data_IF_774115870524
#
_entry.id   IF_774115870524
#
_cell.length_a   1.000
_cell.length_b   1.000
_cell.length_c   1.000
_cell.angle_alpha   90.00
_cell.angle_beta   90.00
_cell.angle_gamma   90.00
#
_symmetry.space_group_name_H-M   'P 1'
#
loop_
_entity.id
_entity.type
_entity.pdbx_description
1 polymer ?
#
# COMPACT_ATOMS: atom_id res chain seq x y z
N UNK A 1 -44.68 54.25 -40.31
CA UNK A 1 -44.98 54.94 -39.38
C UNK A 1 -44.99 54.47 -38.34
N UNK A 2 -44.12 54.37 -36.92
CA UNK A 2 -43.91 54.82 -35.73
C UNK A 2 -44.60 52.93 -35.34
N UNK A 3 -43.70 52.46 -34.37
CA UNK A 3 -44.16 51.92 -32.89
C UNK A 3 -44.38 50.78 -32.75
N UNK A 4 -44.45 50.11 -31.96
CA UNK A 4 -43.21 49.88 -30.34
C UNK A 4 -43.72 49.11 -29.57
N UNK A 5 -43.06 47.77 -28.61
CA UNK A 5 -42.89 47.62 -27.64
C UNK A 5 -43.70 46.63 -27.23
N UNK A 6 -43.51 45.08 -26.79
CA UNK A 6 -42.17 44.54 -26.21
C UNK A 6 -43.03 43.20 -24.87
N UNK A 7 -42.78 42.07 -25.15
CA UNK A 7 -42.32 41.05 -24.46
C UNK A 7 -43.31 40.80 -23.54
N UNK A 8 -43.29 39.23 -22.33
CA UNK A 8 -42.53 38.34 -22.71
C UNK A 8 -43.59 36.95 -22.00
N UNK A 9 -42.63 35.57 -21.44
CA UNK A 9 -42.77 34.49 -20.56
C UNK A 9 -44.03 33.58 -21.53
N UNK A 10 -43.65 32.35 -21.29
CA UNK A 10 -43.26 30.92 -20.58
C UNK A 10 -42.38 29.97 -21.04
N UNK A 11 -41.90 29.38 -20.83
CA UNK A 11 -41.89 28.16 -20.08
C UNK A 11 -42.15 27.42 -20.77
N UNK A 12 -40.91 26.09 -21.80
CA UNK A 12 -40.88 24.84 -21.48
C UNK A 12 -39.53 24.46 -21.46
N UNK A 13 -39.42 23.24 -20.52
CA UNK A 13 -38.20 22.69 -19.64
C UNK A 13 -38.24 21.17 -20.83
N UNK A 14 -37.14 20.24 -20.83
CA UNK A 14 -36.45 20.09 -22.02
C UNK A 14 -36.03 18.98 -22.19
N UNK A 15 -36.34 18.39 -23.51
CA UNK A 15 -35.88 17.03 -23.33
C UNK A 15 -35.01 16.74 -24.14
N UNK A 16 -33.81 16.01 -23.86
CA UNK A 16 -32.72 15.39 -25.33
C UNK A 16 -31.99 15.80 -26.07
N UNK A 17 -30.35 15.01 -26.16
CA UNK A 17 -29.90 15.12 -27.70
C UNK A 17 -28.90 16.08 -27.61
N UNK A 18 -27.53 15.17 -27.04
CA UNK A 18 -26.45 15.40 -27.39
C UNK A 18 -25.73 16.70 -28.63
N UNK A 19 -24.53 17.28 -27.64
CA UNK A 19 -24.16 18.39 -28.90
C UNK A 19 -22.11 17.61 -28.19
N UNK A 20 -21.46 16.96 -29.36
CA UNK A 20 -20.21 17.23 -29.73
C UNK A 20 -19.03 17.10 -28.98
N UNK A 21 -17.88 16.41 -29.33
CA UNK A 21 -16.56 16.12 -29.00
C UNK A 21 -16.35 17.32 -29.23
N UNK A 22 -15.55 17.68 -27.63
CA UNK A 22 -14.63 19.06 -28.05
C UNK A 22 -12.66 18.50 -27.58
N UNK A 23 -12.38 18.42 -28.62
CA UNK A 23 -10.99 18.65 -27.88
C UNK A 23 -10.10 19.18 -27.08
N UNK A 24 -10.13 19.15 -26.26
CA UNK A 24 -9.30 19.60 -25.18
C UNK A 24 -8.10 18.92 -25.03
N UNK A 25 -6.97 20.09 -25.98
CA UNK A 25 -5.52 19.54 -25.49
C UNK A 25 -5.45 19.83 -24.19
N UNK A 26 -4.68 19.34 -23.81
CA UNK A 26 -4.30 20.08 -21.98
C UNK A 26 -4.96 20.15 -20.51
N UNK A 27 -4.47 18.93 -19.82
CA UNK A 27 -4.11 18.98 -18.56
C UNK A 27 -3.48 18.15 -18.63
N UNK A 28 -2.34 18.53 -18.51
CA UNK A 28 -0.91 18.18 -17.98
C UNK A 28 -0.50 18.97 -16.83
N UNK A 29 -1.07 18.10 -15.67
CA UNK A 29 -0.59 18.56 -14.32
C UNK A 29 -0.30 17.58 -13.49
N UNK A 30 0.66 17.02 -13.32
CA UNK A 30 1.67 17.75 -11.81
C UNK A 30 0.94 17.43 -10.63
N UNK A 31 0.74 15.59 -10.91
CA UNK A 31 1.20 14.48 -9.34
C UNK A 31 2.78 14.40 -9.34
N UNK A 32 4.03 15.84 -9.84
CA UNK A 32 5.13 15.44 -9.20
C UNK A 32 5.50 16.63 -8.69
N UNK A 33 4.57 16.02 -6.93
CA UNK A 33 5.24 16.45 -6.02
C UNK A 33 5.46 15.45 -5.03
N UNK A 34 7.00 15.17 -4.95
CA UNK A 34 7.49 14.76 -4.15
C UNK A 34 7.11 15.10 -2.83
N UNK A 35 6.09 14.16 -2.26
CA UNK A 35 5.70 14.76 -0.97
C UNK A 35 7.21 14.09 -0.10
N UNK A 36 7.51 15.07 0.39
CA UNK A 36 8.35 14.33 1.97
C UNK A 36 7.86 13.71 2.54
N UNK A 37 7.64 11.95 2.67
CA UNK A 37 6.95 10.73 2.65
C UNK A 37 7.77 9.65 2.63
N UNK A 38 7.56 8.69 3.54
CA UNK A 38 8.38 8.01 3.06
C UNK A 38 8.37 7.29 1.55
N UNK A 39 9.77 7.06 1.05
CA UNK A 39 9.86 6.21 -0.14
C UNK A 39 9.77 5.17 0.19
N UNK A 40 9.00 3.98 -0.48
CA UNK A 40 9.27 2.81 -0.74
C UNK A 40 7.81 2.47 -1.11
N UNK A 41 7.75 0.86 -1.70
CA UNK A 41 7.05 0.28 -2.14
C UNK A 41 6.15 -1.10 -1.08
N UNK A 42 5.29 -0.74 -0.27
CA UNK A 42 4.40 -1.80 0.48
C UNK A 42 3.23 -2.75 -0.46
N UNK A 43 3.79 -4.45 -0.20
CA UNK A 43 2.96 -5.00 -0.66
C UNK A 43 1.74 -5.57 0.57
N UNK A 44 0.98 -5.36 0.22
CA UNK A 44 -0.65 -5.32 1.05
C UNK A 44 -1.56 -6.47 1.33
N UNK A 45 -0.98 -7.47 1.93
CA UNK A 45 -2.34 -9.05 2.12
C UNK A 45 -3.22 -9.06 2.59
N UNK A 46 -4.03 -9.44 2.66
CA UNK A 46 -5.38 -8.92 3.22
C UNK A 46 -6.59 -9.76 2.72
N UNK A 47 -7.11 -10.75 2.88
CA UNK A 47 -8.66 -11.47 2.47
C UNK A 47 -9.50 -10.49 2.28
N UNK A 48 -9.97 -9.39 3.45
CA UNK A 48 -10.85 -8.52 3.52
C UNK A 48 -10.95 -7.47 2.88
N UNK A 49 -11.37 -7.25 1.67
CA UNK A 49 -11.56 -5.92 1.04
C UNK A 49 -11.38 -4.54 1.79
N UNK A 50 -11.98 -4.38 2.59
CA UNK A 50 -12.32 -3.53 3.02
C UNK A 50 -10.76 -2.68 4.57
N UNK A 51 -10.45 -3.85 5.17
CA UNK A 51 -9.36 -4.01 5.65
C UNK A 51 -7.83 -3.29 4.44
N UNK A 52 -7.92 -4.31 3.45
CA UNK A 52 -7.01 -3.68 2.64
C UNK A 52 -7.00 -2.70 1.78
N UNK A 53 -7.78 -2.15 1.72
CA UNK A 53 -8.22 -0.77 1.11
C UNK A 53 -7.98 0.47 2.21
N UNK A 54 -8.60 0.03 3.49
CA UNK A 54 -8.05 1.17 4.82
C UNK A 54 -6.45 1.34 4.81
N UNK A 55 -5.72 -0.16 4.76
CA UNK A 55 -4.44 0.19 4.59
C UNK A 55 -3.72 0.31 3.50
N UNK A 56 -4.01 0.39 2.51
CA UNK A 56 -3.60 0.51 0.66
C UNK A 56 -4.13 2.81 1.06
N UNK A 57 -4.90 2.85 1.67
CA UNK A 57 -5.32 4.62 1.71
C UNK A 57 -4.36 5.50 2.19
N UNK A 58 -4.11 4.64 3.62
CA UNK A 58 -3.47 5.24 4.78
C UNK A 58 -1.80 5.16 4.65
N UNK A 59 -1.38 4.08 3.59
CA UNK A 59 -0.28 3.92 3.32
C UNK A 59 0.81 4.87 2.11
N UNK A 60 -0.91 5.12 1.03
CA UNK A 60 -0.60 6.13 0.32
C UNK A 60 -0.51 7.42 0.69
N UNK A 61 -1.65 7.95 1.49
CA UNK A 61 -1.69 9.31 1.93
C UNK A 61 0.09 9.78 2.41
N UNK A 62 0.79 8.36 2.96
CA UNK A 62 2.10 8.82 3.51
C UNK A 62 3.26 9.10 2.55
N UNK A 63 3.10 8.66 1.07
CA UNK A 63 4.14 8.68 0.00
C UNK A 63 4.19 7.18 -0.50
N UNK A 64 3.73 5.89 0.46
CA UNK A 64 3.84 4.97 -0.19
C UNK A 64 3.72 4.79 -1.83
N UNK A 65 4.31 3.51 -2.28
CA UNK A 65 3.76 2.99 -3.41
C UNK A 65 3.01 2.04 -2.94
N UNK A 66 1.35 1.40 -3.23
CA UNK A 66 1.14 -0.02 -2.43
C UNK A 66 0.51 -0.79 -4.01
N UNK A 67 1.38 -2.49 -3.43
CA UNK A 67 0.55 -3.20 -4.27
C UNK A 67 -0.26 -4.28 -3.64
N UNK A 68 -1.64 -4.55 -3.98
CA UNK A 68 -2.28 -5.23 -3.06
C UNK A 68 -2.29 -7.01 -3.53
N UNK A 69 -2.42 -7.88 -2.24
CA UNK A 69 -3.21 -9.26 -2.59
C UNK A 69 -4.18 -9.80 -1.88
N UNK A 70 -4.77 -10.33 -2.42
CA UNK A 70 -6.01 -11.10 -1.44
C UNK A 70 -5.47 -12.24 -0.68
N UNK A 71 -4.94 -12.99 -0.96
CA UNK A 71 -3.87 -14.14 -0.14
C UNK A 71 -2.74 -14.06 -0.26
N UNK A 72 -2.71 -15.36 0.84
CA UNK A 72 -0.97 -15.62 0.52
C UNK A 72 -0.65 -16.34 -0.58
N UNK A 73 -1.03 -17.30 -1.54
CA UNK A 73 -0.77 -17.46 -2.90
C UNK A 73 -0.25 -16.45 -3.85
N UNK A 74 -1.81 -15.44 -4.07
CA UNK A 74 -1.43 -13.72 -4.50
C UNK A 74 -0.23 -13.27 -4.16
N UNK A 75 -0.23 -13.61 -2.90
CA UNK A 75 1.12 -12.38 -2.16
C UNK A 75 2.76 -13.17 -3.03
N UNK A 76 2.77 -14.05 -3.08
CA UNK A 76 3.71 -15.26 -3.69
C UNK A 76 4.13 -14.75 -5.25
N UNK A 77 2.72 -14.81 -6.10
CA UNK A 77 3.03 -14.85 -7.02
C UNK A 77 3.31 -13.36 -7.80
N UNK A 78 2.87 -12.31 -7.13
CA UNK A 78 3.39 -10.66 -7.31
C UNK A 78 4.12 -10.65 -6.63
N UNK A 79 4.86 -11.04 -5.39
CA UNK A 79 6.29 -10.65 -4.36
C UNK A 79 7.40 -10.57 -5.41
N UNK A 80 7.59 -11.63 -6.22
CA UNK A 80 8.82 -11.34 -7.47
C UNK A 80 9.18 -9.98 -8.35
N UNK A 81 7.99 -10.24 -9.15
CA UNK A 81 7.31 -8.92 -9.98
C UNK A 81 7.57 -7.45 -9.15
N UNK A 82 7.09 -7.64 -7.90
CA UNK A 82 6.67 -5.99 -7.56
C UNK A 82 8.10 -5.52 -6.38
N UNK A 83 9.03 -6.84 -6.00
CA UNK A 83 9.84 -6.65 -5.35
C UNK A 83 9.80 -5.46 -3.87
N UNK A 84 9.01 -5.46 -3.31
CA UNK A 84 8.59 -4.87 -2.61
C UNK A 84 9.59 -4.51 -1.18
N UNK A 85 9.55 -3.27 -0.69
CA UNK A 85 10.38 -2.58 0.51
C UNK A 85 9.96 -3.23 2.03
N UNK A 86 8.59 -3.60 1.81
CA UNK A 86 8.08 -4.07 3.06
C UNK A 86 6.70 -4.88 2.79
N UNK A 87 5.98 -6.18 3.70
CA UNK A 87 5.05 -6.45 3.25
C UNK A 87 4.12 -6.50 4.59
N UNK A 88 3.33 -6.17 4.37
CA UNK A 88 2.07 -6.01 5.16
C UNK A 88 0.75 -7.40 5.08
N UNK A 89 0.96 -8.75 5.98
CA UNK A 89 0.41 -9.63 5.78
C UNK A 89 -0.78 -10.46 6.95
N UNK A 90 -1.82 -10.46 6.45
CA UNK A 90 -3.04 -10.91 7.92
C UNK A 90 -2.42 -12.48 7.62
N UNK A 91 -2.73 -12.91 9.13
CA UNK A 91 -3.24 -14.81 9.22
C UNK A 91 -3.69 -15.19 8.85
N UNK A 92 -5.18 -15.04 8.96
CA UNK A 92 -6.65 -15.47 8.45
C UNK A 92 -6.83 -15.63 7.35
N UNK A 93 -6.57 -15.59 6.33
CA UNK A 93 -6.51 -15.62 4.84
C UNK A 93 -6.76 -17.79 4.02
N UNK A 94 -7.56 -17.46 3.50
CA UNK A 94 -8.11 -18.63 2.19
C UNK A 94 -6.75 -19.31 1.10
N UNK A 95 -6.95 -20.41 1.14
CA UNK A 95 -5.50 -21.07 0.22
C UNK A 95 -4.37 -20.85 0.85
N UNK A 96 -3.91 -19.90 1.61
CA UNK A 96 -2.48 -20.01 1.61
C UNK A 96 -2.52 -18.99 2.84
N UNK A 97 -2.56 -19.62 4.59
CA UNK A 97 -2.32 -18.25 5.43
C UNK A 97 -0.96 -17.64 5.18
N UNK A 98 -1.47 -16.25 6.41
CA UNK A 98 0.02 -15.62 6.39
C UNK A 98 1.19 -15.86 7.16
N UNK A 99 1.35 -17.01 8.17
CA UNK A 99 2.70 -17.40 8.62
C UNK A 99 3.11 -18.55 7.46
N UNK A 100 2.26 -19.35 6.29
CA UNK A 100 2.50 -20.01 5.54
C UNK A 100 3.01 -19.85 4.37
N UNK A 101 2.69 -18.30 4.24
CA UNK A 101 3.36 -17.03 2.89
C UNK A 101 4.63 -16.95 3.62
N UNK A 102 4.67 -16.07 4.70
CA UNK A 102 5.73 -15.75 5.95
C UNK A 102 7.15 -16.59 5.66
N UNK A 103 6.94 -17.53 5.91
CA UNK A 103 7.45 -19.22 5.81
C UNK A 103 8.22 -19.19 4.31
N UNK A 104 7.32 -19.42 3.63
CA UNK A 104 8.06 -19.40 1.99
C UNK A 104 8.66 -18.24 1.39
N UNK A 105 8.51 -16.88 1.59
CA UNK A 105 9.16 -15.87 1.73
C UNK A 105 10.08 -15.59 2.21
N UNK A 106 10.84 -16.27 3.33
CA UNK A 106 11.82 -16.78 4.18
C UNK A 106 12.99 -17.80 3.51
N UNK A 107 11.82 -18.50 2.54
CA UNK A 107 12.84 -19.75 2.32
C UNK A 107 13.19 -19.51 1.13
N UNK A 108 12.65 -18.39 0.15
CA UNK A 108 13.36 -17.74 -0.77
C UNK A 108 14.08 -17.09 -0.34
N UNK A 109 15.88 -17.00 -1.47
CA UNK A 109 16.92 -16.17 -1.54
C UNK A 109 16.83 -14.60 -1.90
N UNK A 110 15.88 -14.45 -2.61
CA UNK A 110 15.40 -13.32 -3.31
C UNK A 110 14.49 -12.53 -2.35
N UNK A 111 13.69 -12.97 -1.60
CA UNK A 111 12.62 -12.29 -0.75
C UNK A 111 12.91 -12.44 0.43
N UNK A 112 13.90 -13.09 1.71
CA UNK A 112 14.13 -13.23 3.19
C UNK A 112 14.80 -12.60 3.31
N UNK A 113 14.98 -11.26 2.53
CA UNK A 113 15.58 -10.14 3.12
C UNK A 113 14.46 -9.29 3.33
N UNK A 114 13.42 -9.23 2.89
CA UNK A 114 12.00 -8.44 2.91
C UNK A 114 11.58 -7.97 4.30
N UNK A 115 11.47 -7.50 4.80
CA UNK A 115 10.73 -7.05 6.35
C UNK A 115 9.13 -7.37 5.70
N UNK A 116 8.59 -8.49 7.15
CA UNK A 116 6.85 -8.75 7.13
C UNK A 116 6.65 -8.15 8.25
N UNK A 117 5.32 -7.81 8.40
CA UNK A 117 4.52 -6.87 9.70
C UNK A 117 3.42 -8.38 9.63
N UNK A 118 3.04 -8.78 10.14
CA UNK A 118 1.82 -9.57 10.78
C UNK A 118 0.24 -8.29 10.62
N UNK A 119 -0.57 -8.66 10.53
CA UNK A 119 -1.27 -7.44 10.99
C UNK A 119 -2.62 -8.34 10.78
N UNK A 120 -3.01 -8.91 12.04
CA UNK A 120 -4.37 -9.97 12.19
C UNK A 120 -4.85 -9.70 13.83
N UNK A 121 -5.15 -10.63 14.56
CA UNK A 121 -5.78 -10.37 15.76
C UNK A 121 -4.93 -10.65 16.58
N UNK A 122 -3.11 -10.96 16.52
CA UNK A 122 -2.52 -11.09 17.27
C UNK A 122 -2.82 -12.15 18.64
N UNK A 123 -3.03 -13.22 18.79
CA UNK A 123 -3.12 -14.22 19.87
C UNK A 123 -2.31 -14.56 20.15
N UNK A 124 -1.86 -15.05 20.88
CA UNK A 124 -0.78 -15.70 22.32
C UNK A 124 -0.17 -16.12 20.92
N UNK A 125 -1.03 -17.36 20.64
CA UNK A 125 -0.34 -18.25 19.37
C UNK A 125 -0.10 -17.84 18.16
N UNK A 126 -0.32 -16.95 17.56
CA UNK A 126 -0.07 -16.23 16.59
C UNK A 126 1.29 -15.52 16.66
N UNK A 127 1.46 -14.59 17.96
CA UNK A 127 3.01 -13.93 17.91
C UNK A 127 3.74 -15.15 18.41
N UNK A 128 3.45 -16.32 18.86
CA UNK A 128 4.65 -17.14 19.29
C UNK A 128 4.67 -17.95 17.59
N UNK A 129 3.71 -18.52 16.97
CA UNK A 129 4.34 -18.86 15.38
C UNK A 129 4.63 -17.85 14.56
N UNK A 130 4.62 -16.17 14.41
CA UNK A 130 5.40 -15.44 13.71
C UNK A 130 6.87 -15.20 14.21
N UNK A 131 7.08 -15.31 16.07
CA UNK A 131 8.43 -15.44 16.14
C UNK A 131 9.06 -16.54 15.91
N UNK A 132 9.41 -17.22 15.72
CA UNK A 132 9.33 -18.85 15.13
C UNK A 132 9.62 -18.66 13.71
N UNK A 133 8.35 -18.11 13.09
CA UNK A 133 8.55 -18.06 11.18
C UNK A 133 9.18 -16.42 10.80
N UNK A 134 10.32 -15.53 12.57
CA UNK A 134 11.02 -15.06 11.81
C UNK A 134 10.47 -13.39 11.51
N UNK A 135 9.43 -13.43 11.69
CA UNK A 135 8.33 -11.96 11.56
C UNK A 135 9.05 -10.88 12.29
N UNK A 136 9.18 -9.52 11.41
CA UNK A 136 9.37 -8.53 12.03
C UNK A 136 8.90 -7.00 13.10
N UNK A 137 7.40 -7.65 12.59
CA UNK A 137 6.40 -7.14 13.39
C UNK A 137 5.46 -6.98 13.64
N UNK A 138 4.56 -7.14 14.60
CA UNK A 138 3.11 -7.04 14.73
C UNK A 138 1.95 -6.23 14.72
N UNK A 139 1.05 -6.32 14.42
CA UNK A 139 0.32 -4.88 14.40
C UNK A 139 -1.54 -5.54 14.66
N UNK A 140 -1.66 -5.43 16.01
CA UNK A 140 -3.26 -6.39 15.77
C UNK A 140 -4.32 -5.59 15.84
N UNK A 141 -5.51 -6.35 14.93
CA UNK A 141 -6.83 -5.52 14.55
C UNK A 141 -7.79 -5.66 15.68
N UNK A 142 -8.58 -4.81 16.29
CA UNK A 142 -8.29 -3.12 15.27
C UNK A 142 -7.47 -2.88 15.58
N UNK A 143 -6.66 -1.98 14.31
CA UNK A 143 -5.60 -0.73 14.49
C UNK A 143 -6.20 0.23 14.20
N UNK A 144 -4.80 1.46 14.67
CA UNK A 144 -5.11 2.51 14.76
C UNK A 144 -4.42 2.68 13.36
N UNK A 145 -4.56 3.54 12.30
CA UNK A 145 -3.82 3.56 11.08
C UNK A 145 -2.69 4.52 11.32
N UNK A 146 -2.62 5.58 12.04
CA UNK A 146 -1.48 5.94 12.47
C UNK A 146 -0.44 5.00 13.10
N UNK A 147 -0.68 3.82 13.54
CA UNK A 147 -0.25 2.76 14.39
C UNK A 147 0.59 1.94 13.19
N UNK A 148 -0.22 1.53 12.26
CA UNK A 148 0.28 0.94 11.16
C UNK A 148 0.94 1.09 10.03
N UNK A 149 0.84 2.69 9.76
CA UNK A 149 1.80 3.65 9.30
C UNK A 149 3.33 3.58 9.74
N UNK A 150 3.44 3.76 11.09
CA UNK A 150 4.25 3.98 11.73
C UNK A 150 5.43 2.63 11.84
N UNK A 151 4.38 1.63 12.01
CA UNK A 151 5.45 0.02 11.69
C UNK A 151 5.65 -0.27 10.09
N UNK A 152 5.37 0.12 9.16
CA UNK A 152 5.56 0.43 7.77
C UNK A 152 6.84 0.68 7.67
N UNK A 153 7.07 2.43 7.96
CA UNK A 153 7.27 3.14 7.86
C UNK A 153 9.42 3.06 8.42
N UNK A 154 9.01 2.27 9.85
CA UNK A 154 10.19 1.70 10.39
C UNK A 154 11.09 0.92 10.11
N UNK A 155 9.91 -0.03 9.10
CA UNK A 155 10.57 -1.81 8.43
C UNK A 155 10.73 -1.57 6.61
N UNK A 156 10.43 -0.18 6.21
CA UNK A 156 11.15 0.20 5.10
C UNK A 156 12.71 0.96 5.33
N UNK A 157 12.41 1.93 6.23
CA UNK A 157 13.79 2.73 6.53
C UNK A 157 14.45 1.61 7.17
N UNK A 158 14.32 0.15 7.79
CA UNK A 158 15.62 -0.82 8.39
C UNK A 158 16.08 -1.28 6.45
N UNK A 159 15.23 -1.24 5.75
CA UNK A 159 15.98 -2.25 4.61
C UNK A 159 16.66 -1.30 3.96
N UNK A 160 16.94 0.21 3.76
CA UNK A 160 17.64 1.13 3.95
C UNK A 160 18.84 1.22 4.46
N UNK A 161 18.93 0.95 5.59
CA UNK A 161 19.88 1.08 6.42
C UNK A 161 21.33 0.03 5.96
N UNK A 162 22.09 0.90 5.14
CA UNK A 162 23.43 -0.27 4.97
C UNK A 162 23.68 -1.42 6.42
N UNK A 163 23.88 -1.94 5.73
CA UNK A 163 24.45 -3.39 6.87
C UNK A 163 25.67 -2.98 7.09
N UNK A 164 25.91 -2.49 7.95
CA UNK A 164 27.35 -1.59 8.71
C UNK A 164 28.47 -1.95 7.79
N UNK A 165 28.86 -0.79 7.25
CA UNK A 165 30.59 -0.80 7.70
C UNK A 165 31.35 -1.46 8.80
N UNK A 166 31.06 -2.55 8.57
CA UNK A 166 32.56 -3.64 9.69
C UNK A 166 33.77 -2.50 9.80
N UNK A 167 34.33 -1.75 10.87
CA UNK A 167 35.17 -0.98 10.59
C UNK A 167 35.87 -1.82 10.10
N UNK A 168 36.70 -1.32 9.14
CA UNK A 168 38.33 -1.25 8.40
C UNK A 168 39.29 -0.08 9.39
N UNK A 169 39.27 -0.90 10.34
CA UNK A 169 40.25 -0.64 11.09
C UNK A 169 41.65 -1.16 10.86
N UNK A 170 42.48 -1.49 9.97
CA UNK A 170 43.41 -0.15 9.81
C UNK A 170 44.52 -0.67 10.55
N UNK A 171 45.33 -0.90 9.52
CA UNK A 171 47.09 -1.50 9.99
C UNK A 171 47.34 -0.06 10.91
N UNK A 172 48.00 -0.66 12.07
CA UNK A 172 49.40 -0.05 12.56
C UNK A 172 50.27 -0.93 13.41
N UNK A 173 51.23 -1.35 13.63
CA UNK A 173 52.92 -1.73 13.73
C UNK A 173 53.04 -3.16 13.84
#
# INVERSE_FOLDING_TARGET
MRNRFGRPGEVGRPEGVEVAKTRTRGLRATYSRVVPGASGRVLVVDDNKVIRQLIKVNLELEGFEVVTANDGAECLDVVHRVCPDAITLDVVMPRLDGFGAAAQLRADPRTRHVPVAIVSACTQLEVEAGIAAGVDAFVAKPFEPAELVRVVRRLVERKGAPAGRAGRAGRGA
#
